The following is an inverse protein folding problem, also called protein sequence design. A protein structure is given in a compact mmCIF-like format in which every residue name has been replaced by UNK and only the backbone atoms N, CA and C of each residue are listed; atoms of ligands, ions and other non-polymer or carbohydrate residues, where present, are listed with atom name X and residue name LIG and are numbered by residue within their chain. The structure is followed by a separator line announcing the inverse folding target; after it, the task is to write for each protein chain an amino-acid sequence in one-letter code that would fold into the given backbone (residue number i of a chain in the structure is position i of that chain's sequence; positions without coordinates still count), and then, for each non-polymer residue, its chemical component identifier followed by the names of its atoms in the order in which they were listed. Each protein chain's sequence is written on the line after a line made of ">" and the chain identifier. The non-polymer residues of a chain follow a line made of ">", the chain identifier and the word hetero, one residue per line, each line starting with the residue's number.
data_IF_096923718039
#
_entry.id   IF_096923718039
#
_cell.length_a   1.000
_cell.length_b   1.000
_cell.length_c   1.000
_cell.angle_alpha   90.00
_cell.angle_beta   90.00
_cell.angle_gamma   90.00
#
_symmetry.space_group_name_H-M   'P 1'
#
loop_
_entity.id
_entity.type
_entity.pdbx_description
1 polymer ?
#
# COMPACT_ATOMS: atom_id res chain seq x y z
N UNK A 1 13.02 -9.28 -18.15
CA UNK A 1 12.12 -9.23 -17.07
C UNK A 1 12.44 -8.48 -16.00
N UNK A 2 11.62 -7.80 -15.16
CA UNK A 2 11.78 -7.06 -13.82
C UNK A 2 11.07 -7.86 -13.00
N UNK A 3 11.78 -8.44 -11.40
CA UNK A 3 11.07 -9.07 -10.25
C UNK A 3 9.85 -8.38 -9.51
N UNK A 4 10.19 -7.41 -9.82
CA UNK A 4 8.82 -6.37 -9.35
C UNK A 4 7.81 -5.72 -10.23
N UNK A 5 6.70 -4.89 -9.73
CA UNK A 5 5.43 -5.21 -10.59
C UNK A 5 5.41 -3.58 -10.92
N UNK A 6 5.82 -3.25 -9.98
CA UNK A 6 6.26 -1.07 -10.04
C UNK A 6 7.38 -0.70 -9.49
N UNK A 7 7.97 0.55 -9.94
CA UNK A 7 8.66 0.97 -9.31
C UNK A 7 8.24 2.68 -9.30
N UNK A 8 8.20 3.59 -8.08
CA UNK A 8 7.88 4.96 -8.14
C UNK A 8 9.25 5.71 -7.45
N UNK A 9 9.28 6.52 -8.44
CA UNK A 9 10.48 7.43 -7.89
C UNK A 9 9.41 8.58 -7.02
N UNK A 10 8.97 8.72 -5.41
CA UNK A 10 8.34 9.25 -4.95
C UNK A 10 9.00 10.95 -4.98
N UNK A 11 9.74 10.97 -4.74
CA UNK A 11 10.68 12.75 -4.96
C UNK A 11 10.17 13.42 -6.25
N UNK A 12 9.58 12.62 -7.40
CA UNK A 12 9.77 12.95 -8.73
C UNK A 12 8.26 14.13 -7.93
N UNK A 13 7.30 13.61 -7.18
CA UNK A 13 6.18 14.19 -6.44
C UNK A 13 6.49 15.19 -5.19
N UNK A 14 6.84 15.19 -4.68
CA UNK A 14 7.37 15.55 -3.56
C UNK A 14 8.91 16.08 -3.62
N UNK A 15 9.26 17.19 -3.44
CA UNK A 15 10.73 17.66 -3.49
C UNK A 15 12.19 16.75 -2.31
N UNK A 16 13.03 16.58 -2.75
CA UNK A 16 13.50 15.70 -1.70
C UNK A 16 14.21 16.46 -0.67
N UNK A 17 14.22 17.88 -0.51
CA UNK A 17 13.98 18.81 0.39
C UNK A 17 13.37 18.28 1.56
N UNK A 18 12.11 17.91 1.75
CA UNK A 18 11.53 16.95 2.52
C UNK A 18 12.26 16.14 3.65
N UNK A 19 12.65 15.42 2.50
CA UNK A 19 13.70 14.14 2.95
C UNK A 19 15.04 14.36 3.12
N UNK A 20 15.36 15.71 3.79
CA UNK A 20 16.67 16.33 4.13
C UNK A 20 17.99 15.78 2.59
N UNK A 21 17.18 15.81 1.60
CA UNK A 21 18.24 15.81 0.45
C UNK A 21 17.73 14.10 -0.25
N UNK A 22 17.19 13.08 0.50
CA UNK A 22 17.25 11.94 0.09
C UNK A 22 16.24 11.93 -0.88
N UNK A 23 16.20 10.42 -1.97
CA UNK A 23 15.64 10.34 -2.98
C UNK A 23 14.52 9.31 -2.07
N UNK A 24 13.55 8.41 -2.44
CA UNK A 24 12.48 7.55 -1.96
C UNK A 24 12.02 7.04 -3.30
N UNK A 25 12.34 5.87 -3.15
CA UNK A 25 11.84 5.05 -4.10
C UNK A 25 11.37 3.70 -3.80
N UNK A 26 10.23 3.28 -4.29
CA UNK A 26 9.65 2.45 -3.51
C UNK A 26 9.09 1.19 -5.31
N UNK A 27 9.78 -0.55 -4.17
CA UNK A 27 9.57 -1.18 -5.43
C UNK A 27 8.82 -2.34 -4.63
N UNK A 28 7.76 -2.34 -5.69
CA UNK A 28 6.20 -2.58 -4.92
C UNK A 28 5.97 -4.12 -6.12
N UNK A 29 5.57 -4.88 -5.25
CA UNK A 29 5.25 -6.57 -6.07
C UNK A 29 3.62 -6.82 -5.40
N UNK A 30 3.37 -7.60 -5.88
CA UNK A 30 1.57 -8.15 -5.28
C UNK A 30 2.33 -10.18 -5.51
N UNK A 31 2.11 -10.61 -4.66
CA UNK A 31 3.26 -11.70 -4.54
C UNK A 31 1.97 -12.80 -4.30
N UNK A 32 1.84 -14.30 -4.74
CA UNK A 32 0.92 -15.43 -4.33
C UNK A 32 1.97 -16.26 -3.00
N UNK A 33 0.91 -16.33 -2.13
CA UNK A 33 1.61 -16.86 -0.54
C UNK A 33 2.28 -17.94 -1.04
N UNK A 34 2.52 -18.69 -2.30
CA UNK A 34 3.08 -20.06 -2.74
C UNK A 34 4.37 -19.32 -3.25
N UNK A 35 4.71 -18.06 -4.32
CA UNK A 35 5.70 -17.53 -4.38
C UNK A 35 7.32 -17.81 -3.61
N UNK A 36 8.10 -18.19 -4.20
CA UNK A 36 9.42 -18.21 -3.42
C UNK A 36 9.86 -16.80 -2.70
N UNK A 37 9.76 -15.55 -3.57
CA UNK A 37 10.09 -13.97 -3.41
C UNK A 37 9.16 -13.53 -1.90
N UNK A 38 7.96 -14.22 -1.89
CA UNK A 38 7.11 -14.11 -0.69
C UNK A 38 7.58 -14.35 0.85
N UNK A 39 8.51 -15.47 0.17
CA UNK A 39 8.84 -16.11 1.64
C UNK A 39 10.52 -15.59 2.11
N UNK A 40 10.86 -14.57 1.28
CA UNK A 40 12.32 -14.07 1.05
C UNK A 40 12.20 -13.21 2.40
N UNK A 41 13.28 -13.17 2.94
CA UNK A 41 13.23 -12.11 4.24
C UNK A 41 13.94 -10.84 3.75
N UNK A 42 14.16 -9.40 4.23
CA UNK A 42 14.00 -8.02 3.33
C UNK A 42 15.47 -7.93 2.74
N UNK A 43 16.85 -8.63 3.66
CA UNK A 43 17.86 -9.18 3.33
C UNK A 43 18.06 -9.52 1.52
N UNK A 44 17.41 -11.20 1.75
CA UNK A 44 17.25 -11.88 0.17
C UNK A 44 16.62 -11.10 -0.82
N UNK A 45 15.47 -10.25 -0.24
CA UNK A 45 14.45 -9.60 -1.47
C UNK A 45 15.32 -8.07 -1.53
N UNK A 46 16.07 -7.82 -1.04
CA UNK A 46 16.73 -6.50 -1.27
C UNK A 46 18.12 -6.82 -2.49
N UNK A 47 18.24 -8.01 -2.32
CA UNK A 47 19.56 -8.79 -3.00
C UNK A 47 19.47 -9.09 -4.27
N UNK A 48 17.78 -9.48 -4.43
CA UNK A 48 17.36 -9.86 -5.41
C UNK A 48 16.83 -8.52 -6.52
N UNK A 49 16.51 -7.47 -6.02
CA UNK A 49 16.24 -6.23 -6.78
C UNK A 49 16.98 -5.44 -6.82
N UNK A 50 17.63 -5.49 -6.17
CA UNK A 50 19.30 -4.35 -5.86
C UNK A 50 19.58 -4.19 -7.81
N UNK A 51 19.93 -5.62 -8.31
CA UNK A 51 20.89 -5.33 -9.71
C UNK A 51 19.89 -5.19 -10.95
N UNK A 52 18.30 -5.48 -10.51
CA UNK A 52 17.09 -4.46 -12.20
C UNK A 52 17.45 -3.62 -11.23
N UNK A 53 17.98 -2.86 -10.85
CA UNK A 53 17.86 -1.19 -10.88
C UNK A 53 18.93 -0.80 -12.02
N UNK A 54 19.68 -1.61 -12.57
CA UNK A 54 20.80 -0.97 -13.29
C UNK A 54 20.01 -0.88 -14.39
N UNK A 55 19.40 -1.90 -15.00
CA UNK A 55 18.54 -2.35 -16.23
C UNK A 55 17.52 -0.80 -16.45
N UNK A 56 16.96 -0.27 -15.20
CA UNK A 56 16.06 0.96 -15.44
C UNK A 56 17.24 1.89 -15.26
N UNK A 57 18.09 2.47 -14.73
CA UNK A 57 18.98 3.19 -14.02
C UNK A 57 20.08 2.50 -14.60
N UNK A 58 21.33 2.64 -16.01
CA UNK A 58 22.56 2.28 -15.47
C UNK A 58 23.48 2.64 -15.38
N UNK A 59 23.38 4.14 -14.58
CA UNK A 59 23.89 5.04 -13.78
C UNK A 59 23.78 4.22 -12.12
N UNK A 60 23.08 3.47 -12.04
CA UNK A 60 22.05 3.30 -10.54
C UNK A 60 24.03 2.37 -10.21
N UNK A 61 24.20 2.99 -8.62
CA UNK A 61 25.50 2.20 -7.50
C UNK A 61 24.44 1.86 -6.39
N UNK A 62 25.05 0.71 -5.97
CA UNK A 62 24.41 0.44 -4.86
C UNK A 62 24.93 1.42 -3.61
N UNK A 63 25.80 1.91 -3.78
CA UNK A 63 26.50 2.33 -2.78
C UNK A 63 25.78 3.92 -2.70
N UNK A 64 24.58 4.13 -3.63
CA UNK A 64 23.37 5.73 -3.21
C UNK A 64 22.20 5.01 -2.42
N UNK A 65 21.92 3.33 -2.25
CA UNK A 65 21.27 3.22 -1.13
C UNK A 65 22.00 3.54 0.18
N UNK A 66 21.16 4.36 0.93
CA UNK A 66 21.62 4.87 2.53
C UNK A 66 20.89 4.02 3.23
N UNK A 67 19.56 3.43 2.89
CA UNK A 67 18.82 2.80 3.66
C UNK A 67 17.51 2.13 2.51
N UNK A 68 16.51 0.88 3.12
CA UNK A 68 15.70 0.65 2.58
C UNK A 68 14.70 0.09 4.08
N UNK A 69 13.62 -0.14 3.55
CA UNK A 69 12.25 -0.60 4.32
C UNK A 69 11.67 -1.37 3.68
N UNK A 70 11.49 -2.36 4.75
CA UNK A 70 10.30 -3.55 4.14
C UNK A 70 9.18 -3.17 4.50
N UNK A 71 7.95 -3.73 4.23
CA UNK A 71 6.63 -3.63 4.48
C UNK A 71 5.95 -5.12 3.67
N UNK A 72 5.25 -5.94 4.32
CA UNK A 72 4.70 -6.54 3.96
C UNK A 72 3.12 -6.78 4.20
N UNK A 73 1.99 -7.25 3.62
CA UNK A 73 0.64 -6.94 4.18
C UNK A 73 -0.04 -8.58 3.58
N UNK A 74 -0.55 -8.99 4.30
CA UNK A 74 -0.52 -10.80 3.77
C UNK A 74 -2.17 -10.81 3.40
N UNK A 75 -3.11 -9.74 4.05
CA UNK A 75 -4.19 -9.02 3.16
C UNK A 75 -3.95 -7.98 2.38
N UNK A 76 -3.37 -7.79 1.85
CA UNK A 76 -3.10 -6.54 1.16
C UNK A 76 -4.63 -5.85 0.28
N UNK A 77 -5.47 -6.59 0.00
CA UNK A 77 -6.87 -6.12 -1.06
C UNK A 77 -7.97 -7.01 -0.16
N UNK A 78 -9.19 -6.81 -0.18
CA UNK A 78 -10.43 -7.36 0.20
C UNK A 78 -10.78 -8.25 -1.97
N UNK A 79 -11.05 -9.43 -1.47
CA UNK A 79 -11.47 -9.99 -2.79
C UNK A 79 -12.73 -9.74 -3.23
N UNK A 80 -13.14 -8.92 -3.86
CA UNK A 80 -14.20 -8.17 -5.15
C UNK A 80 -14.87 -9.36 -5.55
N UNK A 81 -16.53 -10.03 -4.96
CA UNK A 81 -16.45 -10.98 -5.70
C UNK A 81 -18.07 -10.23 -6.29
N UNK A 82 -19.02 -10.88 -7.23
CA UNK A 82 -20.30 -10.54 -7.56
C UNK A 82 -21.52 -10.34 -6.18
N UNK A 83 -21.78 -9.43 -6.99
CA UNK A 83 -22.71 -8.97 -5.27
C UNK A 83 -21.66 -8.64 -4.04
N UNK A 84 -20.57 -8.33 -4.43
CA UNK A 84 -19.97 -8.01 -3.20
C UNK A 84 -20.40 -6.45 -2.12
N UNK A 85 -21.49 -5.97 -2.81
CA UNK A 85 -22.39 -4.51 -2.56
C UNK A 85 -23.24 -5.19 -1.13
N UNK A 86 -23.78 -6.17 -1.35
CA UNK A 86 -24.50 -6.92 -0.05
C UNK A 86 -23.42 -7.54 0.89
N UNK A 87 -22.38 -7.74 0.99
CA UNK A 87 -21.71 -8.28 1.64
C UNK A 87 -20.92 -6.99 2.25
N UNK A 88 -20.39 -5.54 2.19
CA UNK A 88 -20.14 -4.40 2.67
C UNK A 88 -21.13 -4.46 3.94
N UNK A 89 -20.36 -4.59 4.78
CA UNK A 89 -19.97 -4.55 6.59
C UNK A 89 -20.32 -2.75 6.77
N UNK A 90 -21.88 -2.50 7.24
CA UNK A 90 -22.25 -1.34 8.08
C UNK A 90 -21.56 -0.81 8.62
N UNK A 91 -21.41 0.43 8.73
CA UNK A 91 -20.25 1.91 9.51
C UNK A 91 -20.99 1.38 11.04
N UNK A 92 -22.43 1.54 11.26
CA UNK A 92 -22.74 1.09 12.34
C UNK A 92 -22.83 -0.39 12.89
N UNK A 93 -22.02 -0.81 13.80
CA UNK A 93 -22.20 -2.00 14.34
C UNK A 93 -23.65 -2.45 15.40
N UNK A 94 -23.84 -3.58 15.43
CA UNK A 94 -24.55 -3.77 16.61
C UNK A 94 -24.24 -3.48 18.19
N UNK A 95 -23.09 -3.01 18.35
CA UNK A 95 -23.03 -2.28 19.62
C UNK A 95 -23.04 -0.93 19.94
N UNK A 96 -23.43 -0.46 20.47
CA UNK A 96 -24.20 1.16 21.00
C UNK A 96 -22.39 1.92 20.69
N UNK A 97 -22.55 2.87 20.25
CA UNK A 97 -21.10 3.50 20.48
C UNK A 97 -20.11 3.18 19.60
N UNK A 98 -20.31 1.92 18.85
CA UNK A 98 -19.30 1.60 17.79
C UNK A 98 -19.74 1.70 16.56
N UNK A 99 -17.90 2.13 15.89
CA UNK A 99 -18.41 1.93 14.43
C UNK A 99 -17.00 1.29 13.97
N UNK A 100 -17.33 1.13 12.61
CA UNK A 100 -16.27 0.41 11.79
C UNK A 100 -16.35 1.32 10.51
N UNK A 101 -14.80 1.15 10.50
CA UNK A 101 -14.43 2.47 9.03
C UNK A 101 -13.07 1.52 9.00
N UNK A 102 -13.20 0.67 7.28
CA UNK A 102 -12.29 -0.06 6.83
C UNK A 102 -12.54 0.02 5.06
N UNK A 103 -10.81 -0.45 4.65
CA UNK A 103 -11.20 -0.72 3.34
C UNK A 103 -12.17 -1.50 2.53
N UNK A 104 -12.42 -2.23 3.37
CA UNK A 104 -13.37 -3.24 2.83
C UNK A 104 -14.52 -3.16 2.08
N UNK A 105 -15.00 -1.49 3.01
CA UNK A 105 -16.03 -1.13 2.68
C UNK A 105 -15.97 -0.25 1.50
N UNK A 106 -14.90 0.41 1.17
CA UNK A 106 -14.46 0.98 -0.21
C UNK A 106 -15.14 0.52 -1.19
N UNK A 107 -16.17 0.63 -2.05
CA UNK A 107 -16.38 0.43 -3.14
C UNK A 107 -17.76 0.90 -3.86
N UNK A 108 -18.13 1.67 -5.32
CA UNK A 108 -16.86 0.64 -6.24
C UNK A 108 -15.75 0.89 -6.09
N UNK A 109 -15.06 2.31 -5.67
CA UNK A 109 -13.88 2.83 -6.15
C UNK A 109 -12.74 1.62 -5.59
N UNK A 110 -11.38 2.02 -6.17
CA UNK A 110 -10.33 1.34 -5.76
C UNK A 110 -9.99 2.16 -4.16
N UNK A 111 -9.42 1.34 -3.12
CA UNK A 111 -8.48 1.42 -1.66
C UNK A 111 -7.85 2.57 -2.06
N UNK A 112 -8.39 3.62 -1.87
CA UNK A 112 -7.36 5.20 -2.07
C UNK A 112 -7.05 5.93 -1.15
N UNK A 113 -5.56 6.21 -0.56
CA UNK A 113 -6.00 7.54 0.42
C UNK A 113 -7.04 8.46 0.48
N UNK A 114 -7.35 9.04 -0.76
CA UNK A 114 -8.56 9.80 -0.63
C UNK A 114 -9.98 9.56 -0.08
N UNK A 115 -10.15 8.32 -0.90
CA UNK A 115 -10.91 7.34 -0.41
C UNK A 115 -11.01 6.95 0.89
N UNK A 116 -10.48 6.75 1.58
CA UNK A 116 -10.28 6.17 3.33
C UNK A 116 -10.64 7.87 4.07
N UNK A 117 -9.77 9.07 3.57
CA UNK A 117 -10.09 10.24 4.25
C UNK A 117 -11.79 10.77 4.16
N UNK A 118 -12.49 10.34 3.17
CA UNK A 118 -13.75 10.48 2.44
C UNK A 118 -14.46 9.70 3.71
N UNK A 119 -14.31 8.26 3.88
CA UNK A 119 -14.99 7.23 4.47
C UNK A 119 -15.11 7.82 6.16
N UNK A 120 -13.60 8.32 6.10
CA UNK A 120 -13.46 8.66 7.87
C UNK A 120 -14.16 9.97 8.22
N UNK A 121 -14.57 10.63 7.01
CA UNK A 121 -15.02 12.13 7.26
C UNK A 121 -16.57 11.62 7.42
N UNK A 122 -17.35 10.70 5.94
CA UNK A 122 -18.53 9.94 7.13
C UNK A 122 -18.78 9.62 7.99
N UNK A 123 -17.96 8.64 8.58
CA UNK A 123 -18.17 7.98 9.91
C UNK A 123 -18.06 9.38 10.65
N UNK A 124 -17.04 10.29 10.94
CA UNK A 124 -17.35 10.83 12.02
C UNK A 124 -18.75 11.83 11.73
N UNK A 125 -19.39 12.02 10.54
CA UNK A 125 -20.47 12.89 10.77
C UNK A 125 -21.53 11.94 11.19
N UNK A 126 -21.59 10.34 11.12
CA UNK A 126 -22.73 9.41 11.36
C UNK A 126 -23.03 9.46 13.10
N UNK A 127 -21.86 9.24 13.21
CA UNK A 127 -21.59 9.89 14.66
C UNK A 127 -21.73 10.73 15.51
N UNK A 128 -21.87 11.99 15.06
CA UNK A 128 -22.44 13.09 15.45
C UNK A 128 -23.86 13.33 15.26
N UNK A 129 -24.67 12.79 14.44
CA UNK A 129 -25.88 12.90 14.46
C UNK A 129 -26.88 11.09 15.48
N UNK A 130 -25.99 10.33 15.82
CA UNK A 130 -26.03 8.99 16.45
C UNK A 130 -25.53 9.83 18.03
N UNK A 131 -25.51 11.10 18.36
CA UNK A 131 -25.35 11.57 19.73
C UNK A 131 -26.55 12.48 20.06
#
# INVERSE_FOLDING_TARGET
>A
ELPFLGIIEHTNFIPATHYHGAHIVYLTNYLEPSDPMYKMNPEELYQEYIPHLQKINPDFQESWVTNYFYHKVDAAQPIVTRGYTESIPSHRTPFKNLYLANTTQIYPEDRGTNYSVRMGRNVAQLMTKDC
#
